data_IF_659378882562
#
_entry.id   IF_659378882562
#
_cell.length_a   1.000
_cell.length_b   1.000
_cell.length_c   1.000
_cell.angle_alpha   90.00
_cell.angle_beta   90.00
_cell.angle_gamma   90.00
#
_symmetry.space_group_name_H-M   'P 1'
#
loop_
_entity.id
_entity.type
_entity.pdbx_description
1 polymer ?
#
# COMPACT_ATOMS: atom_id res chain seq x y z
N UNK A 1 -10.98 -7.29 9.46
CA UNK A 1 -9.96 -7.18 10.21
C UNK A 1 -10.14 -6.58 11.82
N UNK A 2 -9.87 -6.73 12.94
CA UNK A 2 -10.21 -6.55 14.24
C UNK A 2 -8.76 -5.63 14.76
N UNK A 3 -8.92 -4.67 15.62
CA UNK A 3 -7.53 -4.38 16.58
C UNK A 3 -8.21 -4.20 17.89
N UNK A 4 -7.44 -4.51 18.80
CA UNK A 4 -7.12 -4.49 20.13
C UNK A 4 -6.22 -3.74 20.63
N UNK A 5 -6.67 -2.90 21.79
CA UNK A 5 -5.74 -2.22 22.15
C UNK A 5 -5.65 -2.72 23.81
N UNK A 6 -4.44 -3.45 24.26
CA UNK A 6 -3.89 -4.13 24.98
C UNK A 6 -3.46 -3.55 25.93
N UNK A 7 -2.31 -2.48 25.89
CA UNK A 7 -1.95 -1.83 27.11
C UNK A 7 -1.52 -0.13 26.49
N UNK A 8 -1.36 1.44 27.03
CA UNK A 8 -0.98 2.05 27.20
C UNK A 8 0.00 2.61 28.18
N UNK A 9 1.14 3.45 27.87
CA UNK A 9 2.05 4.20 28.79
C UNK A 9 2.02 5.71 27.89
N UNK A 10 1.81 6.11 28.67
CA UNK A 10 1.60 7.97 28.05
C UNK A 10 1.01 7.88 26.67
N UNK A 11 1.65 7.89 25.38
CA UNK A 11 1.25 8.28 24.20
C UNK A 11 1.46 6.63 23.57
N UNK A 12 2.62 5.66 24.16
CA UNK A 12 2.59 4.26 23.49
C UNK A 12 1.66 3.45 23.92
N UNK A 13 1.40 2.59 23.06
CA UNK A 13 0.00 1.82 22.77
C UNK A 13 0.52 0.41 22.18
N UNK A 14 0.60 -0.59 23.07
CA UNK A 14 0.76 -2.05 22.93
C UNK A 14 -1.10 -2.48 22.60
N UNK A 15 -0.96 -3.05 21.08
CA UNK A 15 -2.17 -3.40 20.18
C UNK A 15 -1.91 -4.91 19.70
N UNK A 16 -2.82 -5.28 19.35
CA UNK A 16 -3.08 -6.66 18.45
C UNK A 16 -4.03 -6.43 17.52
N UNK A 17 -3.40 -6.58 16.19
CA UNK A 17 -3.99 -6.62 14.81
C UNK A 17 -4.74 -7.77 14.09
N UNK A 18 -5.48 -8.53 14.18
CA UNK A 18 -6.10 -9.62 13.96
C UNK A 18 -6.51 -9.93 12.24
N UNK A 19 -5.52 -10.27 11.39
CA UNK A 19 -6.19 -10.12 9.87
C UNK A 19 -6.72 -11.88 9.33
N UNK A 20 -6.86 -12.31 7.98
CA UNK A 20 -6.99 -13.21 7.93
C UNK A 20 -6.09 -14.46 7.59
N UNK A 21 -4.70 -13.92 7.74
CA UNK A 21 -3.61 -14.73 7.94
C UNK A 21 -2.53 -14.67 8.91
N UNK A 22 -3.64 -13.98 10.10
CA UNK A 22 -2.52 -13.93 11.48
C UNK A 22 -2.79 -12.96 12.69
N UNK A 23 -2.13 -12.56 13.74
CA UNK A 23 -2.13 -12.04 14.14
C UNK A 23 -1.20 -10.76 14.31
N UNK A 24 -0.92 -9.76 14.67
CA UNK A 24 0.05 -8.75 14.42
C UNK A 24 -0.23 -8.21 16.33
N UNK A 25 1.28 -8.62 16.91
CA UNK A 25 1.34 -7.19 18.29
C UNK A 25 1.95 -5.67 17.16
N UNK A 26 1.49 -4.84 18.04
CA UNK A 26 1.90 -3.40 17.98
C UNK A 26 2.55 -2.90 19.03
N UNK A 27 3.44 -2.02 19.00
CA UNK A 27 4.26 -1.28 17.41
C UNK A 27 4.77 -3.08 16.61
N UNK A 28 4.82 -2.67 15.36
CA UNK A 28 5.39 -3.40 14.35
C UNK A 28 6.31 -2.98 13.20
N UNK A 29 7.23 -3.89 13.23
CA UNK A 29 8.09 -3.56 12.12
C UNK A 29 8.08 -4.47 10.75
N UNK A 30 8.04 -4.06 9.63
CA UNK A 30 7.39 -4.87 8.31
C UNK A 30 8.82 -5.11 7.51
N UNK A 31 9.21 -6.08 7.47
CA UNK A 31 10.70 -6.48 6.56
C UNK A 31 9.49 -6.07 4.57
N UNK A 32 10.44 -5.84 4.17
CA UNK A 32 10.06 -5.03 3.00
C UNK A 32 10.54 -5.79 1.68
N UNK A 33 9.37 -6.16 1.30
CA UNK A 33 9.58 -7.56 0.19
C UNK A 33 9.33 -6.89 -1.58
N UNK A 34 10.65 -6.92 -2.21
CA UNK A 34 10.43 -6.10 -3.47
C UNK A 34 10.49 -7.85 -4.64
N UNK A 35 9.29 -7.56 -5.30
CA UNK A 35 9.03 -8.50 -6.42
C UNK A 35 8.70 -10.00 -5.34
N UNK A 36 7.87 -10.03 -4.48
CA UNK A 36 7.59 -10.99 -3.48
C UNK A 36 8.49 -11.86 -2.93
N UNK A 37 9.54 -10.94 -2.45
CA UNK A 37 10.46 -11.79 -1.94
C UNK A 37 11.28 -10.40 -1.04
N UNK A 38 11.67 -11.30 0.73
CA UNK A 38 12.98 -10.36 1.67
C UNK A 38 13.99 -10.29 0.29
N UNK A 39 14.50 -9.55 0.56
CA UNK A 39 15.95 -9.62 -0.41
C UNK A 39 16.95 -10.42 0.83
N UNK A 40 17.60 -11.55 -0.19
CA UNK A 40 18.61 -12.74 0.69
C UNK A 40 17.79 -12.94 1.80
N UNK A 41 16.71 -13.07 2.07
CA UNK A 41 16.09 -14.59 3.16
C UNK A 41 14.94 -15.00 3.25
N UNK A 42 14.87 -16.03 2.85
CA UNK A 42 13.33 -16.72 2.78
C UNK A 42 12.60 -16.74 3.53
N UNK A 43 11.13 -16.93 3.62
CA UNK A 43 10.15 -16.85 4.56
C UNK A 43 10.26 -17.75 5.98
N UNK A 44 11.56 -18.61 6.08
CA UNK A 44 11.87 -19.42 7.49
C UNK A 44 12.82 -18.40 8.06
N UNK A 45 13.71 -17.74 7.28
CA UNK A 45 14.30 -17.06 8.22
C UNK A 45 13.76 -15.47 8.57
N UNK A 46 12.57 -15.31 7.90
CA UNK A 46 11.86 -14.03 8.68
C UNK A 46 10.92 -14.63 9.85
N UNK A 47 9.93 -15.49 9.98
CA UNK A 47 9.54 -16.42 10.81
C UNK A 47 10.54 -16.22 12.36
N UNK A 48 11.57 -17.14 11.82
CA UNK A 48 13.18 -17.20 13.03
C UNK A 48 13.42 -15.56 13.61
N UNK A 49 13.18 -14.95 12.69
CA UNK A 49 13.69 -12.97 13.13
C UNK A 49 12.11 -12.64 14.10
N UNK A 50 11.04 -13.27 14.17
CA UNK A 50 9.81 -12.94 14.77
C UNK A 50 8.87 -12.18 14.27
N UNK A 51 8.74 -11.82 12.89
CA UNK A 51 8.63 -10.85 11.60
C UNK A 51 7.32 -11.35 11.72
N UNK A 52 6.24 -10.85 11.65
CA UNK A 52 4.49 -11.52 11.86
C UNK A 52 3.77 -10.91 10.72
N UNK A 53 4.42 -10.52 9.40
CA UNK A 53 4.39 -9.03 9.12
C UNK A 53 5.46 -8.32 8.07
N UNK A 54 5.16 -8.66 6.76
CA UNK A 54 5.45 -8.32 5.66
C UNK A 54 5.10 -7.28 5.06
N UNK A 55 5.66 -6.15 4.65
CA UNK A 55 5.36 -5.49 3.60
C UNK A 55 5.58 -5.90 1.78
N UNK A 56 4.68 -5.87 0.81
CA UNK A 56 4.71 -6.16 -0.17
C UNK A 56 4.84 -4.86 -1.56
N UNK A 57 5.57 -4.79 -2.40
CA UNK A 57 5.54 -3.27 -2.75
C UNK A 57 4.65 -4.36 -4.44
N UNK A 58 3.54 -3.02 -4.73
CA UNK A 58 2.84 -3.76 -5.38
C UNK A 58 3.28 -3.26 -6.67
N UNK A 59 4.23 -1.82 -7.19
CA UNK A 59 4.56 -1.34 -8.21
C UNK A 59 5.22 -2.58 -9.11
N UNK A 60 5.91 -3.22 -8.15
CA UNK A 60 7.30 -4.33 -8.90
C UNK A 60 6.18 -5.49 -9.66
N UNK A 61 5.35 -5.93 -8.65
CA UNK A 61 4.31 -6.88 -9.19
C UNK A 61 3.38 -6.92 -9.82
N UNK A 62 2.79 -5.95 -10.41
CA UNK A 62 2.31 -5.03 -11.27
C UNK A 62 3.01 -5.41 -13.13
N UNK A 63 3.97 -4.49 -12.75
CA UNK A 63 5.08 -4.70 -13.91
C UNK A 63 5.36 -6.22 -13.58
N UNK A 64 5.59 -6.96 -13.02
CA UNK A 64 6.28 -8.47 -13.73
C UNK A 64 6.55 -8.88 -12.23
N UNK A 65 5.76 -10.40 -12.31
CA UNK A 65 5.53 -10.82 -13.31
C UNK A 65 3.64 -10.59 -13.55
N UNK A 66 3.21 -9.47 -12.86
CA UNK A 66 2.00 -9.25 -13.31
C UNK A 66 0.38 -9.94 -12.34
N UNK A 67 -0.52 -8.94 -11.65
CA UNK A 67 -1.21 -9.41 -10.65
C UNK A 67 -1.69 -10.89 -11.02
N UNK A 68 -2.31 -11.05 -12.35
CA UNK A 68 -3.03 -12.04 -12.79
C UNK A 68 -2.03 -13.62 -12.88
N UNK A 69 -1.22 -13.62 -13.20
CA UNK A 69 -0.05 -14.63 -12.73
C UNK A 69 -0.11 -14.91 -11.42
N UNK A 70 0.28 -13.69 -10.43
CA UNK A 70 0.10 -14.09 -9.15
C UNK A 70 -1.34 -14.41 -8.49
N UNK A 71 -2.52 -14.17 -9.02
CA UNK A 71 -3.55 -14.81 -9.26
C UNK A 71 -3.60 -16.21 -9.31
N UNK A 72 -3.31 -16.92 -10.27
CA UNK A 72 -3.46 -18.05 -10.75
C UNK A 72 -2.38 -19.07 -10.32
N UNK A 73 -1.16 -18.43 -9.80
CA UNK A 73 -0.73 -19.22 -8.91
C UNK A 73 -0.76 -19.34 -7.28
N UNK A 74 -1.83 -18.86 -7.08
CA UNK A 74 -2.99 -18.88 -5.77
C UNK A 74 -2.71 -18.13 -4.74
N UNK A 75 -2.34 -16.46 -5.27
CA UNK A 75 -2.33 -15.20 -4.26
C UNK A 75 -0.84 -14.88 -3.69
N UNK A 76 -0.69 -13.50 -3.47
CA UNK A 76 0.45 -13.77 -2.96
C UNK A 76 1.48 -14.32 -1.69
N UNK A 77 0.66 -14.61 -1.34
CA UNK A 77 1.10 -15.34 0.19
C UNK A 77 1.93 -16.84 -0.41
N UNK A 78 0.98 -17.60 -1.63
CA UNK A 78 1.84 -18.93 -1.81
C UNK A 78 3.05 -18.94 -3.02
N UNK A 79 2.57 -17.65 -3.57
CA UNK A 79 3.52 -17.50 -4.53
C UNK A 79 5.28 -17.16 -4.00
N UNK A 80 5.04 -16.29 -2.82
CA UNK A 80 6.20 -16.03 -2.28
C UNK A 80 6.54 -17.36 -0.61
N UNK A 81 5.76 -18.18 -0.90
CA UNK A 81 5.91 -19.09 0.57
C UNK A 81 5.61 -18.17 2.03
N UNK A 82 4.74 -17.44 1.54
CA UNK A 82 4.81 -16.67 3.33
C UNK A 82 3.29 -16.81 3.72
N UNK A 83 3.15 -17.85 4.91
CA UNK A 83 1.67 -17.73 5.30
C UNK A 83 1.00 -16.72 5.97
N UNK A 84 2.30 -15.49 6.60
CA UNK A 84 1.71 -14.70 7.64
C UNK A 84 0.88 -13.34 6.96
N UNK A 85 0.29 -12.41 7.94
CA UNK A 85 -0.27 -10.98 7.42
C UNK A 85 0.97 -10.55 6.03
N UNK A 86 0.15 -9.80 5.08
CA UNK A 86 0.75 -9.34 4.40
C UNK A 86 0.20 -8.06 3.60
N UNK A 87 1.17 -7.05 4.09
CA UNK A 87 0.42 -5.24 3.29
C UNK A 87 1.24 -4.96 2.37
N UNK A 88 0.39 -4.61 1.23
CA UNK A 88 0.58 -3.91 0.04
C UNK A 88 0.51 -2.41 0.33
N UNK A 89 1.61 -2.10 -0.54
CA UNK A 89 1.57 -0.52 -1.20
C UNK A 89 0.80 -0.29 -1.93
N UNK A 90 0.48 1.25 -2.40
CA UNK A 90 -0.65 1.47 -3.40
C UNK A 90 0.42 1.81 -4.78
N UNK A 91 1.77 1.41 -4.74
CA UNK A 91 2.64 2.08 -5.64
C UNK A 91 2.95 3.10 -5.70
N UNK A 92 2.25 4.32 -5.26
CA UNK A 92 2.16 5.95 -5.50
C UNK A 92 3.63 6.15 -5.62
N UNK A 93 3.91 6.04 -4.77
CA UNK A 93 5.55 6.67 -4.35
C UNK A 93 6.79 5.88 -5.14
N UNK A 94 6.46 4.07 -5.77
CA UNK A 94 7.28 4.23 -7.02
C UNK A 94 7.33 4.83 -8.11
N UNK A 95 6.25 5.19 -8.11
CA UNK A 95 5.72 5.74 -9.72
C UNK A 95 6.19 7.65 -9.30
N UNK A 96 5.98 7.53 -7.95
CA UNK A 96 6.51 9.07 -7.62
C UNK A 96 8.82 9.28 -7.81
N UNK A 97 9.10 8.36 -7.53
CA UNK A 97 10.42 8.08 -7.55
C UNK A 97 10.96 7.89 -9.19
N UNK A 98 9.94 7.68 -9.85
CA UNK A 98 10.13 7.72 -11.64
C UNK A 98 10.08 8.91 -12.30
N UNK A 99 10.35 10.24 -11.14
CA UNK A 99 9.95 11.54 -11.83
C UNK A 99 9.75 12.15 -13.21
N UNK A 100 10.84 11.40 -14.39
CA UNK A 100 11.57 11.89 -15.42
C UNK A 100 10.37 11.00 -16.70
N UNK A 101 9.94 10.03 -15.88
CA UNK A 101 8.77 9.18 -17.02
C UNK A 101 7.33 8.61 -16.60
N UNK A 102 6.96 9.44 -15.90
CA UNK A 102 4.94 9.80 -15.39
C UNK A 102 4.90 10.95 -16.03
N UNK A 103 3.48 10.68 -15.77
CA UNK A 103 2.89 11.78 -16.24
C UNK A 103 1.43 11.85 -15.18
N UNK A 104 0.78 12.71 -13.98
CA UNK A 104 0.12 12.28 -13.15
C UNK A 104 -1.32 13.36 -14.01
N UNK A 105 -2.33 13.14 -14.01
CA UNK A 105 -3.66 13.17 -14.12
C UNK A 105 -4.72 13.08 -12.85
N UNK A 106 -5.94 14.11 -13.29
CA UNK A 106 -6.86 13.21 -12.44
C UNK A 106 -7.27 12.02 -12.35
N UNK A 107 -6.78 11.38 -13.16
CA UNK A 107 -7.93 9.46 -13.61
C UNK A 107 -6.83 8.90 -13.23
N UNK A 108 -4.96 9.30 -12.71
CA UNK A 108 -4.14 8.59 -12.38
C UNK A 108 -2.89 8.93 -12.68
N UNK A 109 -1.95 7.92 -12.72
CA UNK A 109 -0.80 7.94 -13.25
C UNK A 109 -0.64 7.36 -14.40
N UNK A 110 -0.03 7.80 -15.58
CA UNK A 110 1.07 6.92 -16.62
C UNK A 110 2.14 6.94 -16.39
N UNK A 111 2.70 5.86 -16.46
CA UNK A 111 4.79 5.48 -16.47
C UNK A 111 4.95 4.73 -17.41
N UNK A 112 6.40 4.76 -17.62
CA UNK A 112 6.48 4.22 -18.10
C UNK A 112 7.88 2.69 -17.34
N UNK A 113 7.77 1.50 -17.36
CA UNK A 113 8.60 0.48 -16.21
C UNK A 113 9.93 0.93 -17.03
N UNK A 114 10.85 1.01 -15.63
CA UNK A 114 12.39 1.16 -16.15
C UNK A 114 12.73 -0.54 -16.77
N UNK A 115 12.03 -1.62 -16.43
CA UNK A 115 12.32 -3.26 -16.67
C UNK A 115 12.00 -3.28 -18.12
N UNK A 116 11.30 -3.24 -18.88
CA UNK A 116 11.24 -3.24 -20.25
C UNK A 116 10.69 -2.16 -21.26
N UNK A 117 10.53 -0.92 -20.49
CA UNK A 117 10.20 0.04 -21.36
C UNK A 117 8.67 0.20 -21.64
N UNK A 118 7.74 -0.77 -21.03
CA UNK A 118 6.74 -0.80 -21.36
C UNK A 118 5.73 0.22 -20.88
N UNK A 119 4.76 0.92 -21.27
CA UNK A 119 3.93 2.19 -20.35
C UNK A 119 2.64 1.63 -19.71
N UNK A 120 2.35 1.78 -18.62
CA UNK A 120 1.49 1.22 -17.40
C UNK A 120 0.93 2.71 -17.43
N UNK A 121 -0.89 2.57 -16.89
CA UNK A 121 -1.48 3.36 -16.40
C UNK A 121 -1.95 2.56 -14.89
N UNK A 122 -1.92 3.64 -14.06
CA UNK A 122 -2.35 3.23 -12.68
C UNK A 122 -3.33 4.10 -12.32
N UNK A 123 -4.88 3.49 -12.15
CA UNK A 123 -5.88 4.99 -11.40
C UNK A 123 -5.82 4.46 -10.17
N UNK A 124 -6.99 5.00 -9.18
CA UNK A 124 -7.05 4.76 -7.74
C UNK A 124 -8.08 3.11 -7.92
N UNK A 125 -8.80 3.03 -8.85
CA UNK A 125 -9.45 1.74 -8.67
C UNK A 125 -8.83 0.45 -9.57
N UNK A 126 -7.66 1.13 -10.32
CA UNK A 126 -6.47 -0.28 -10.70
C UNK A 126 -5.52 -0.33 -9.45
N UNK A 127 -5.31 0.40 -8.76
CA UNK A 127 -4.15 0.00 -7.82
C UNK A 127 -4.88 -0.77 -6.37
N UNK A 128 -6.70 -0.79 -6.44
CA UNK A 128 -7.08 -1.69 -5.53
C UNK A 128 -7.17 -3.20 -6.29
N UNK A 129 -7.57 -3.49 -7.25
CA UNK A 129 -7.65 -3.89 -8.51
C UNK A 129 -6.62 -5.14 -8.22
N UNK A 130 -5.72 -4.38 -8.48
CA UNK A 130 -4.06 -4.93 -8.28
C UNK A 130 -3.55 -5.50 -6.98
N UNK A 131 -3.99 -4.68 -5.64
CA UNK A 131 -3.66 -5.50 -4.37
C UNK A 131 -5.00 -6.51 -3.96
N UNK A 132 -5.80 -6.16 -4.50
CA UNK A 132 -6.98 -7.64 -4.50
C UNK A 132 -6.81 -8.87 -5.10
N UNK A 133 -6.39 -8.51 -6.38
CA UNK A 133 -5.63 -9.69 -7.24
C UNK A 133 -4.57 -10.68 -6.31
N UNK A 134 -3.40 -9.58 -6.27
CA UNK A 134 -2.39 -10.02 -5.05
C UNK A 134 -2.88 -10.72 -3.79
N UNK A 135 -4.44 -10.41 -3.31
CA UNK A 135 -4.64 -11.24 -2.14
C UNK A 135 -4.00 -10.91 -0.54
N UNK A 136 -3.78 -9.76 -0.78
CA UNK A 136 -3.16 -8.85 0.90
C UNK A 136 -4.01 -9.24 1.51
N UNK A 137 -3.82 -8.63 3.32
CA UNK A 137 -4.60 -8.67 4.16
C UNK A 137 -4.45 -7.15 4.39
N UNK A 138 -3.90 -6.28 4.34
CA UNK A 138 -3.84 -5.04 3.82
C UNK A 138 -3.56 -4.27 3.20
N UNK A 139 -4.44 -3.18 2.22
CA UNK A 139 -4.03 -2.51 1.27
C UNK A 139 -3.98 -1.17 1.59
N UNK A 140 -3.55 -0.15 0.39
CA UNK A 140 -3.94 1.53 0.70
C UNK A 140 -4.53 2.15 -0.88
N UNK A 141 -4.57 3.10 -0.71
CA UNK A 141 -5.64 3.54 -1.77
C UNK A 141 -4.60 4.79 -2.50
N UNK A 142 -4.28 4.31 -3.83
CA UNK A 142 -3.80 5.27 -4.54
C UNK A 142 -3.30 6.88 -4.10
N UNK A 143 -2.28 7.36 -3.96
CA UNK A 143 -2.44 8.56 -3.23
C UNK A 143 -1.22 9.65 -3.98
N UNK A 144 -0.96 10.84 -4.10
CA UNK A 144 -0.22 11.78 -4.44
C UNK A 144 1.06 12.12 -3.56
N UNK A 145 2.60 11.30 -3.65
CA UNK A 145 3.38 11.62 -2.41
C UNK A 145 3.90 13.18 -3.53
N UNK A 146 3.65 13.86 -2.74
CA UNK A 146 4.33 15.37 -3.12
C UNK A 146 5.90 15.55 -2.72
N UNK A 147 7.04 16.05 -3.79
CA UNK A 147 8.16 16.03 -3.29
C UNK A 147 7.90 17.15 -2.34
N UNK A 148 9.38 16.68 -1.40
CA UNK A 148 10.18 18.17 -0.35
C UNK A 148 10.86 18.39 -0.82
N UNK A 149 11.17 20.29 -0.80
CA UNK A 149 10.43 20.88 0.27
C UNK A 149 8.79 21.38 -1.47
N UNK A 150 7.67 21.82 -0.92
CA UNK A 150 6.81 22.62 -1.52
C UNK A 150 6.06 23.48 -0.61
N UNK A 151 5.61 24.67 -1.65
CA UNK A 151 4.83 25.65 -0.91
C UNK A 151 3.19 24.46 -0.29
N UNK A 152 2.79 25.85 0.53
CA UNK A 152 1.45 25.18 1.17
C UNK A 152 0.18 24.94 -0.44
N UNK A 153 0.12 26.24 -0.97
CA UNK A 153 -0.88 25.85 -2.09
C UNK A 153 0.05 24.72 -2.91
N UNK A 154 0.93 23.77 -3.16
CA UNK A 154 1.19 22.77 -3.84
C UNK A 154 0.75 21.50 -3.21
N UNK A 155 1.04 21.62 -1.68
CA UNK A 155 0.82 20.58 -0.78
C UNK A 155 -0.80 20.69 -1.10
N UNK A 156 -1.59 21.68 -0.77
CA UNK A 156 -2.99 21.67 -0.62
C UNK A 156 -4.01 21.30 -1.65
N UNK A 157 -2.88 21.16 -3.07
CA UNK A 157 -3.89 21.10 -3.89
C UNK A 157 -3.19 19.10 -4.34
N UNK A 158 -2.46 19.03 -4.15
CA UNK A 158 -1.76 17.40 -4.05
C UNK A 158 -3.04 16.96 -2.80
N UNK A 159 -2.63 17.25 -2.21
CA UNK A 159 -3.69 16.74 -1.00
C UNK A 159 -5.37 16.81 -1.34
N UNK A 160 -5.77 17.73 -2.24
CA UNK A 160 -7.25 17.60 -3.06
C UNK A 160 -7.28 16.36 -3.74
N UNK A 161 -5.95 16.43 -4.67
CA UNK A 161 -6.65 15.33 -5.35
C UNK A 161 -6.06 13.50 -4.50
N UNK A 162 -5.34 13.36 -3.79
CA UNK A 162 -5.31 12.31 -2.41
C UNK A 162 -6.32 11.66 -2.08
N UNK A 163 -7.10 12.93 -1.85
CA UNK A 163 -8.29 12.90 -1.12
C UNK A 163 -10.08 12.51 -1.63
N UNK A 164 -9.38 12.96 -3.11
CA UNK A 164 -10.94 12.73 -4.52
C UNK A 164 -9.81 11.13 -5.08
N UNK A 165 -8.91 10.72 -5.09
CA UNK A 165 -8.24 9.28 -4.96
C UNK A 165 -8.58 8.62 -3.74
N UNK A 166 -8.46 8.85 -2.94
CA UNK A 166 -8.93 7.98 -1.48
C UNK A 166 -10.74 7.44 -1.76
N UNK A 167 -11.33 8.76 -1.94
CA UNK A 167 -12.32 8.29 -1.93
C UNK A 167 -12.98 7.02 -3.52
N UNK A 168 -12.51 7.13 -4.56
CA UNK A 168 -12.31 6.60 -5.83
C UNK A 168 -12.17 5.18 -5.22
N UNK A 169 -10.74 5.07 -4.50
CA UNK A 169 -9.95 3.84 -4.09
C UNK A 169 -10.91 2.77 -3.26
N UNK A 170 -11.74 3.59 -1.84
CA UNK A 170 -12.61 3.29 -1.22
C UNK A 170 -13.80 2.49 -1.50
N UNK A 171 -14.60 3.56 -3.06
CA UNK A 171 -15.57 3.50 -3.53
C UNK A 171 -15.51 1.80 -4.32
N UNK A 172 -14.29 1.42 -4.93
CA UNK A 172 -13.99 0.34 -5.65
C UNK A 172 -13.38 -0.94 -4.67
N UNK A 173 -12.62 -0.28 -3.27
CA UNK A 173 -12.84 -1.70 -2.55
C UNK A 173 -14.06 -2.04 -1.94
N UNK A 174 -15.14 -1.21 -1.46
CA UNK A 174 -16.57 -1.65 -1.28
C UNK A 174 -17.24 -2.05 -2.79
N UNK A 175 -17.22 -2.28 -3.97
CA UNK A 175 -17.56 -2.74 -4.72
C UNK A 175 -17.18 -4.38 -5.12
N UNK A 176 -16.17 -4.30 -4.66
CA UNK A 176 -15.56 -6.09 -4.89
C UNK A 176 -16.20 -6.35 -3.60
N UNK A 177 -16.13 -8.00 -4.38
CA UNK A 177 -17.04 -9.08 -3.87
C UNK A 177 -16.07 -9.97 -2.32
N UNK A 178 -17.17 -9.30 -1.41
CA UNK A 178 -16.17 -9.69 0.15
C UNK A 178 -15.00 -9.95 0.25
N UNK A 179 -14.62 -8.18 0.25
CA UNK A 179 -13.13 -7.93 0.91
C UNK A 179 -12.45 -8.39 1.68
N UNK A 180 -11.70 -9.43 1.38
CA UNK A 180 -10.90 -10.10 3.26
C UNK A 180 -10.01 -9.04 3.22
N UNK A 181 -9.30 -7.99 3.19
CA UNK A 181 -8.60 -7.22 2.45
C UNK A 181 -9.21 -6.00 3.21
N UNK A 182 -8.47 -4.99 4.17
CA UNK A 182 -8.74 -3.77 5.08
C UNK A 182 -7.94 -2.98 4.63
N UNK A 183 -8.58 -1.91 3.96
CA UNK A 183 -7.92 -0.79 3.26
C UNK A 183 -7.36 0.06 4.60
N UNK A 184 -5.97 0.59 4.68
CA UNK A 184 -5.46 1.74 5.58
C UNK A 184 -5.70 3.22 4.63
N UNK A 185 -6.25 4.19 5.17
CA UNK A 185 -6.35 5.22 4.25
C UNK A 185 -4.76 5.99 4.66
N UNK A 186 -4.40 6.85 4.23
CA UNK A 186 -2.98 7.70 3.73
C UNK A 186 -2.83 8.70 4.07
N UNK A 187 -2.87 9.32 5.21
CA UNK A 187 -3.25 10.99 5.71
C UNK A 187 -1.87 11.80 4.93
N UNK A 188 -1.98 12.58 4.08
CA UNK A 188 -1.21 13.35 3.43
C UNK A 188 -1.37 15.18 3.95
N UNK A 189 -1.00 16.44 3.34
CA UNK A 189 -0.89 17.82 4.41
C UNK A 189 0.17 18.35 4.47
N UNK A 190 1.65 17.54 3.88
CA UNK A 190 2.62 18.16 4.16
C UNK A 190 3.15 18.19 5.59
N UNK A 191 4.06 19.50 5.68
CA UNK A 191 4.68 20.50 7.30
C UNK A 191 3.80 21.10 7.63
N UNK A 192 2.27 21.23 7.30
CA UNK A 192 0.95 22.21 6.90
C UNK A 192 0.05 21.43 8.31
N UNK A 193 -0.18 22.00 9.77
CA UNK A 193 -0.63 21.43 10.51
C UNK A 193 -2.41 21.44 10.28
N UNK A 194 -3.16 22.76 9.91
CA UNK A 194 -4.25 22.85 9.10
C UNK A 194 -4.89 21.69 7.93
N UNK A 195 -3.51 21.81 6.93
CA UNK A 195 -3.73 20.45 5.80
C UNK A 195 -4.13 19.18 6.54
N UNK A 196 -2.91 18.77 7.35
CA UNK A 196 -2.73 16.99 8.15
C UNK A 196 -4.60 17.30 8.98
N UNK A 197 -5.02 18.09 9.44
CA UNK A 197 -6.27 18.30 10.28
C UNK A 197 -6.96 18.01 9.26
N UNK A 198 -7.60 19.02 8.11
CA UNK A 198 -8.01 18.60 6.82
C UNK A 198 -8.13 16.81 6.75
N UNK A 199 -6.81 16.44 6.07
CA UNK A 199 -6.40 15.20 5.63
C UNK A 199 -7.32 14.21 6.51
N UNK A 200 -7.09 14.31 7.59
CA UNK A 200 -7.81 13.04 9.07
C UNK A 200 -9.73 13.14 8.82
N UNK A 201 -10.13 14.23 8.89
CA UNK A 201 -11.57 14.85 8.91
C UNK A 201 -12.30 14.14 7.70
N UNK A 202 -11.77 14.37 6.27
CA UNK A 202 -12.02 13.86 5.44
C UNK A 202 -11.44 12.61 4.46
#
# INVERSE_FOLDING_TARGET
MTFELLATDGRARRGRLTTAHGAVDTPAFMPVGTRAAVKSLSPDDLRDAGAQIVLSNTFHLLVRPGPDVVRELGGLHRFMGWDGPILTDSGGFQVFSLARLRRLTEEGVAFRAPADGSTHHLSPERAIEVQHALGADIIHPLDECLGYPATQEETERSLGLTLRWARRSLAAHRAAAAPAAALFGIVQGGFHDDLRARAVAE
#
